data_IF_128030724418
#
_entry.id   IF_128030724418
#
_cell.length_a   1.000
_cell.length_b   1.000
_cell.length_c   1.000
_cell.angle_alpha   90.00
_cell.angle_beta   90.00
_cell.angle_gamma   90.00
#
_symmetry.space_group_name_H-M   'P 1'
#
loop_
_entity.id
_entity.type
_entity.pdbx_description
1 polymer ?
#
# COMPACT_ATOMS: atom_id res chain seq x y z
N UNK A 1 -4.38 -10.73 7.06
CA UNK A 1 -5.43 -10.09 7.31
C UNK A 1 -6.22 -9.04 8.41
N UNK A 2 -5.22 -9.32 9.69
CA UNK A 2 -5.60 -8.87 10.85
C UNK A 2 -4.91 -6.79 10.76
N UNK A 3 -3.50 -6.84 9.31
CA UNK A 3 -2.96 -5.74 9.72
C UNK A 3 -4.06 -4.83 8.89
N UNK A 4 -4.92 -4.86 8.05
CA UNK A 4 -5.18 -4.57 7.19
C UNK A 4 -6.76 -4.08 7.38
N UNK A 5 -7.45 -4.80 8.71
CA UNK A 5 -8.51 -4.02 9.71
C UNK A 5 -8.33 -2.96 10.32
N UNK A 6 -6.82 -3.15 10.75
CA UNK A 6 -6.69 -2.14 11.72
C UNK A 6 -7.09 -0.54 10.97
N UNK A 7 -8.18 0.05 12.00
CA UNK A 7 -8.40 1.74 11.27
C UNK A 7 -6.96 2.32 10.99
N UNK A 8 -7.44 2.82 10.24
CA UNK A 8 -6.41 4.20 9.67
C UNK A 8 -7.16 4.98 9.58
N UNK A 9 -6.22 6.55 9.84
CA UNK A 9 -6.75 7.98 9.93
C UNK A 9 -5.71 8.70 9.25
N UNK A 10 -6.57 9.86 9.16
CA UNK A 10 -5.24 11.08 8.76
C UNK A 10 -3.90 11.39 9.44
N UNK A 11 -4.05 10.44 11.26
CA UNK A 11 -2.97 10.54 11.89
C UNK A 11 -1.65 9.35 11.49
N UNK A 12 -2.61 8.14 10.85
CA UNK A 12 -1.48 7.11 10.47
C UNK A 12 -1.03 7.79 9.22
N UNK A 13 -1.63 8.21 8.31
CA UNK A 13 -0.94 9.38 7.24
C UNK A 13 0.22 10.09 7.24
N UNK A 14 -0.14 10.64 8.30
CA UNK A 14 0.89 11.64 9.07
C UNK A 14 2.20 10.79 9.68
N UNK A 15 2.33 9.86 10.81
CA UNK A 15 3.32 8.94 10.75
C UNK A 15 3.71 8.20 9.79
N UNK A 16 3.05 7.97 8.71
CA UNK A 16 3.68 7.26 7.69
C UNK A 16 4.43 7.83 7.31
N UNK A 17 3.95 8.94 7.24
CA UNK A 17 4.87 10.29 6.26
C UNK A 17 5.93 10.63 6.99
N UNK A 18 5.98 11.02 7.95
CA UNK A 18 7.54 11.41 8.89
C UNK A 18 7.72 10.24 8.60
N UNK A 19 7.90 8.82 9.05
CA UNK A 19 8.89 8.07 8.55
C UNK A 19 9.42 7.89 7.08
N UNK A 20 8.73 8.12 6.14
CA UNK A 20 9.14 8.81 4.74
C UNK A 20 9.95 9.83 4.55
N UNK A 21 9.96 10.88 5.62
CA UNK A 21 10.87 11.97 5.26
C UNK A 21 12.00 11.75 6.33
N UNK A 22 12.02 11.12 7.29
CA UNK A 22 13.07 10.70 7.70
C UNK A 22 13.96 10.05 6.76
N UNK A 23 13.37 8.98 6.09
CA UNK A 23 14.22 7.90 5.48
C UNK A 23 14.73 8.59 4.23
N UNK A 24 14.26 9.41 3.50
CA UNK A 24 14.63 9.99 2.65
C UNK A 24 15.06 11.86 2.81
N UNK A 25 15.67 11.59 3.70
CA UNK A 25 15.67 13.19 4.59
C UNK A 25 17.53 13.97 3.65
N UNK A 26 17.87 13.02 2.71
CA UNK A 26 19.18 13.22 1.87
C UNK A 26 18.45 13.40 0.28
N UNK A 27 17.38 12.51 -0.18
CA UNK A 27 16.73 12.08 -1.34
C UNK A 27 15.82 13.61 -1.70
N UNK A 28 16.64 14.59 -2.35
CA UNK A 28 15.23 15.55 -2.35
C UNK A 28 14.42 15.23 -3.97
N UNK A 29 14.84 14.41 -4.21
CA UNK A 29 13.88 13.84 -5.54
C UNK A 29 12.81 13.21 -5.11
N UNK A 30 12.23 12.70 -3.86
CA UNK A 30 11.56 12.05 -3.01
C UNK A 30 10.36 13.23 -2.51
N UNK A 31 10.78 14.64 -1.84
CA UNK A 31 10.45 15.24 -1.61
C UNK A 31 9.10 15.87 -1.75
N UNK A 32 9.46 16.45 -3.25
CA UNK A 32 8.13 16.84 -4.19
C UNK A 32 6.92 15.78 -4.31
N UNK A 33 7.51 14.59 -4.48
CA UNK A 33 6.26 13.40 -4.49
C UNK A 33 5.64 13.40 -2.88
N UNK A 34 6.46 13.62 -2.16
CA UNK A 34 5.75 13.49 -0.85
C UNK A 34 4.71 14.47 -0.53
N UNK A 35 5.44 15.63 -0.96
CA UNK A 35 4.17 17.06 -0.86
C UNK A 35 3.24 16.66 -1.53
N UNK A 36 3.00 15.67 -2.75
CA UNK A 36 2.10 15.86 -3.49
C UNK A 36 1.30 14.70 -2.97
N UNK A 37 1.57 14.02 -2.66
CA UNK A 37 0.60 12.82 -1.79
C UNK A 37 0.12 12.96 -0.57
N UNK A 38 0.76 13.79 -0.04
CA UNK A 38 0.18 14.55 1.32
C UNK A 38 -0.89 15.46 1.09
N UNK A 39 -1.25 16.19 -0.47
CA UNK A 39 -1.84 17.00 -0.31
C UNK A 39 -2.74 16.58 -1.63
N UNK A 40 -2.72 15.61 -2.58
CA UNK A 40 -3.74 14.97 -2.96
C UNK A 40 -4.34 13.28 -2.89
N UNK A 41 -3.58 12.87 -2.35
CA UNK A 41 -3.69 11.37 -2.13
C UNK A 41 -4.94 11.53 -1.90
N UNK A 42 -5.75 10.00 -2.22
CA UNK A 42 -6.85 9.72 -2.54
C UNK A 42 -7.08 8.06 -2.57
N UNK A 43 -8.02 7.61 -1.43
CA UNK A 43 -7.75 5.78 -1.71
C UNK A 43 -8.16 5.26 -2.71
N UNK A 44 -8.56 5.44 -3.96
CA UNK A 44 -9.01 4.78 -5.23
C UNK A 44 -7.34 4.97 -5.89
N UNK A 45 -7.01 5.71 -5.65
CA UNK A 45 -5.73 5.99 -6.67
C UNK A 45 -4.29 5.59 -5.95
N UNK A 46 -4.46 4.68 -4.57
CA UNK A 46 -3.27 3.92 -4.42
C UNK A 46 -2.27 2.99 -5.23
N UNK A 47 -2.74 2.03 -6.41
CA UNK A 47 -2.17 1.75 -7.37
C UNK A 47 -1.34 3.20 -7.78
N UNK A 48 -2.33 3.69 -8.14
CA UNK A 48 -1.63 4.59 -9.53
C UNK A 48 -0.12 5.25 -8.84
N UNK A 49 -0.29 5.44 -7.25
CA UNK A 49 0.76 6.08 -6.31
C UNK A 49 1.95 4.87 -6.49
N UNK A 50 1.38 3.85 -6.07
CA UNK A 50 2.69 2.58 -6.16
C UNK A 50 3.29 2.73 -7.15
N UNK A 51 2.53 2.63 -8.53
CA UNK A 51 3.44 1.90 -9.55
C UNK A 51 4.17 3.18 -10.17
N UNK A 52 4.37 4.57 -10.06
CA UNK A 52 4.52 5.96 -10.80
C UNK A 52 5.59 6.01 -10.17
N UNK A 53 6.61 4.79 -9.98
CA UNK A 53 8.05 5.00 -9.49
C UNK A 53 7.96 5.86 -8.04
N UNK A 54 7.04 6.10 -7.20
CA UNK A 54 7.26 6.78 -5.80
C UNK A 54 8.12 6.75 -5.14
N UNK A 55 8.38 7.01 -4.42
CA UNK A 55 8.76 6.88 -2.95
C UNK A 55 8.27 5.90 -2.27
N UNK A 56 6.95 5.53 -2.29
CA UNK A 56 6.20 4.67 -2.12
C UNK A 56 6.82 3.08 -2.04
N UNK A 57 6.95 2.66 -3.25
CA UNK A 57 7.70 1.86 -4.13
C UNK A 57 8.58 1.52 -3.65
N UNK A 58 9.69 2.01 -3.61
CA UNK A 58 11.08 2.08 -3.06
C UNK A 58 11.40 1.46 -1.66
N UNK A 59 10.18 2.34 -0.81
CA UNK A 59 10.15 1.96 0.76
C UNK A 59 9.72 0.84 1.14
N UNK A 60 8.51 0.60 0.02
CA UNK A 60 7.75 -0.72 0.35
C UNK A 60 8.60 -2.18 0.22
N UNK A 61 9.18 -1.95 -0.79
CA UNK A 61 10.18 -2.94 -1.53
C UNK A 61 11.46 -3.10 -0.63
N UNK A 62 11.77 -1.96 -0.04
CA UNK A 62 12.68 -2.30 1.23
C UNK A 62 11.97 -2.76 2.48
N UNK A 63 11.02 -2.35 2.84
CA UNK A 63 10.40 -3.00 4.05
C UNK A 63 9.66 -4.67 4.40
N UNK A 64 9.42 -4.87 3.19
CA UNK A 64 9.17 -6.16 2.80
C UNK A 64 10.13 -7.09 2.77
N UNK A 65 11.58 -6.61 2.55
CA UNK A 65 12.66 -7.49 2.33
C UNK A 65 13.31 -7.59 3.76
N UNK A 66 13.00 -6.22 4.63
CA UNK A 66 13.24 -6.44 6.39
C UNK A 66 12.68 -7.25 7.51
N UNK A 67 11.44 -8.23 6.69
CA UNK A 67 10.47 -8.37 7.10
C UNK A 67 10.22 -8.06 8.61
N UNK A 68 9.88 -6.40 8.74
CA UNK A 68 9.97 -5.91 10.17
C UNK A 68 8.76 -5.43 10.35
N UNK A 69 7.53 -5.66 11.24
CA UNK A 69 6.08 -5.68 11.31
C UNK A 69 6.21 -4.15 11.65
N UNK A 70 6.76 -3.89 12.21
CA UNK A 70 6.67 -2.02 12.60
C UNK A 70 6.56 -1.45 11.29
N UNK A 71 7.42 -1.50 10.59
CA UNK A 71 7.10 -0.64 9.25
C UNK A 71 5.84 -1.46 8.24
N UNK A 72 5.77 -2.82 8.91
CA UNK A 72 3.95 -3.09 7.99
C UNK A 72 2.97 -1.93 8.73
N UNK A 73 3.16 -2.36 10.00
CA UNK A 73 1.67 -1.19 10.69
C UNK A 73 2.72 0.25 10.72
N UNK A 74 3.22 0.46 10.49
CA UNK A 74 3.55 2.38 10.42
C UNK A 74 3.15 2.52 8.78
N UNK A 75 3.47 1.43 7.99
CA UNK A 75 2.26 1.85 6.55
C UNK A 75 1.21 1.51 6.68
N UNK A 76 0.29 1.00 7.18
CA UNK A 76 -0.85 0.52 7.50
C UNK A 76 -1.57 1.12 6.73
N UNK A 77 -1.37 3.30 6.56
CA UNK A 77 -2.58 3.62 5.77
C UNK A 77 -2.58 2.84 4.43
N UNK A 78 -1.56 3.22 3.84
CA UNK A 78 -1.49 3.28 2.30
C UNK A 78 -1.64 1.35 2.05
N UNK A 79 -1.07 0.17 2.74
CA UNK A 79 -1.21 -0.98 2.64
C UNK A 79 -2.60 -1.61 2.45
N UNK A 80 -3.51 -0.63 3.35
CA UNK A 80 -4.98 -1.26 3.63
C UNK A 80 -6.03 -0.86 2.06
N UNK A 81 -5.22 1.03 1.72
CA UNK A 81 -6.18 1.34 0.36
C UNK A 81 -5.59 0.26 -0.63
N UNK A 82 -4.33 0.15 -0.67
CA UNK A 82 -3.79 -0.95 -1.75
C UNK A 82 -4.47 -2.26 -1.96
N UNK A 83 -4.51 -2.49 -0.71
CA UNK A 83 -5.13 -4.37 -0.86
C UNK A 83 -6.95 -4.02 -0.72
N UNK A 84 -7.66 -3.09 -0.65
CA UNK A 84 -8.64 -2.81 -0.99
C UNK A 84 -8.96 -2.24 -2.21
N UNK A 85 -7.87 -1.83 -2.83
CA UNK A 85 -8.34 -1.56 -4.59
C UNK A 85 -7.87 -2.98 -5.27
N UNK A 86 -6.58 -3.68 -5.02
CA UNK A 86 -6.51 -4.72 -5.15
C UNK A 86 -7.92 -6.21 -5.07
N UNK A 87 -8.20 -6.02 -3.91
CA UNK A 87 -9.30 -7.36 -3.74
C UNK A 87 -10.23 -6.17 -4.66
N UNK A 88 -10.93 -5.75 -4.96
CA UNK A 88 -11.77 -4.76 -6.05
C UNK A 88 -11.80 -5.32 -7.53
N UNK A 89 -10.25 -4.88 -7.72
CA UNK A 89 -9.78 -5.76 -8.99
C UNK A 89 -9.80 -7.03 -9.56
N UNK A 90 -9.50 -7.68 -8.18
CA UNK A 90 -9.39 -8.94 -8.31
C UNK A 90 -10.95 -9.76 -8.23
N UNK A 91 -12.07 -8.99 -7.87
CA UNK A 91 -13.38 -9.24 -7.53
C UNK A 91 -14.17 -9.27 -8.59
N UNK A 92 -13.73 -7.77 -9.42
CA UNK A 92 -13.77 -7.61 -10.95
C UNK A 92 -13.94 -8.22 -11.83
N UNK A 93 -12.28 -9.11 -12.18
CA UNK A 93 -12.44 -9.94 -12.66
C UNK A 93 -12.32 -11.45 -12.72
N UNK A 94 -12.11 -11.79 -11.55
CA UNK A 94 -12.08 -12.98 -11.29
C UNK A 94 -13.55 -13.61 -10.12
N UNK A 95 -14.21 -13.17 -9.73
CA UNK A 95 -15.98 -13.41 -8.97
C UNK A 95 -16.69 -12.99 -9.90
N UNK A 96 -17.01 -12.25 -10.49
CA UNK A 96 -17.77 -12.26 -11.58
C UNK A 96 -17.52 -13.09 -12.78
N UNK A 97 -16.55 -13.90 -12.58
CA UNK A 97 -16.45 -15.40 -14.18
C UNK A 97 -17.20 -16.87 -12.71
N UNK A 98 -17.82 -17.13 -12.76
CA UNK A 98 -18.50 -18.28 -12.35
C UNK A 98 -16.85 -19.61 -12.25
N UNK A 99 -16.27 -20.00 -13.71
CA UNK A 99 -15.50 -20.66 -13.86
C UNK A 99 -14.52 -20.39 -12.98
N UNK A 100 -14.25 -19.27 -12.53
CA UNK A 100 -12.88 -18.96 -11.75
C UNK A 100 -13.17 -18.99 -9.91
N UNK A 101 -14.54 -18.86 -9.54
CA UNK A 101 -14.82 -18.94 -7.95
C UNK A 101 -14.44 -20.35 -7.02
N UNK A 102 -14.31 -21.32 -8.26
CA UNK A 102 -13.57 -22.37 -7.71
C UNK A 102 -12.09 -22.83 -7.20
N UNK A 103 -11.17 -21.77 -8.33
CA UNK A 103 -9.38 -21.94 -8.84
C UNK A 103 -9.25 -21.46 -7.32
N UNK A 104 -10.41 -20.62 -6.58
CA UNK A 104 -9.74 -20.15 -4.77
C UNK A 104 -8.99 -20.98 -4.02
N UNK A 105 -9.66 -22.07 -4.16
CA UNK A 105 -8.85 -23.03 -3.05
C UNK A 105 -7.67 -24.32 -3.22
N UNK A 106 -6.99 -23.52 -4.60
CA UNK A 106 -5.86 -24.41 -5.03
C UNK A 106 -5.06 -23.74 -4.64
N UNK A 107 -4.86 -22.59 -5.56
CA UNK A 107 -3.73 -21.62 -5.57
C UNK A 107 -2.83 -21.22 -4.14
N UNK A 108 -3.87 -21.55 -3.30
CA UNK A 108 -3.41 -21.11 -1.81
C UNK A 108 -2.13 -22.32 -1.11
N UNK A 109 -2.07 -23.67 -1.87
CA UNK A 109 -1.66 -24.24 -1.54
C UNK A 109 -0.88 -25.17 -2.02
N UNK A 110 -0.10 -24.29 -2.77
CA UNK A 110 1.45 -24.29 -2.86
C UNK A 110 2.81 -23.48 -2.55
#
# INVERSE_FOLDING_TARGET
DILIKVPYNDQTKYEMLHECRIHYNNDKSAQNPMDLFEKTYQSNEALTFYTNDSFLYRLFNRAFRTENIDYLFIFRFFLADMYNHLERLYSEQFLNNPLLKDKKLILYRD
#
